data_IF_877876457716
#
_entry.id   IF_877876457716
#
_cell.length_a   1.000
_cell.length_b   1.000
_cell.length_c   1.000
_cell.angle_alpha   90.00
_cell.angle_beta   90.00
_cell.angle_gamma   90.00
#
_symmetry.space_group_name_H-M   'P 1'
#
loop_
_entity.id
_entity.type
_entity.pdbx_description
1 polymer ?
#
# COMPACT_ATOMS: atom_id res chain seq x y z
N UNK A 1 11.21 -5.10 -4.59
CA UNK A 1 10.15 -5.40 -5.15
C UNK A 1 10.28 -6.05 -6.44
N UNK A 2 10.08 -5.40 -7.61
CA UNK A 2 9.72 -6.41 -8.86
C UNK A 2 11.15 -6.74 -9.38
N UNK A 3 12.05 -6.32 -9.18
CA UNK A 3 13.56 -7.11 -9.00
C UNK A 3 13.94 -8.41 -8.22
N UNK A 4 13.38 -8.23 -7.03
CA UNK A 4 13.74 -8.98 -5.41
C UNK A 4 12.75 -9.99 -5.87
N UNK A 5 11.37 -9.56 -6.01
CA UNK A 5 10.22 -10.94 -6.47
C UNK A 5 9.30 -10.48 -7.70
N UNK A 6 9.51 -10.60 -8.69
CA UNK A 6 8.92 -10.50 -10.15
C UNK A 6 7.90 -11.31 -9.91
N UNK A 7 6.60 -10.38 -10.28
CA UNK A 7 5.37 -10.86 -10.36
C UNK A 7 4.73 -10.13 -11.46
N UNK A 8 4.11 -11.06 -12.85
CA UNK A 8 3.27 -10.04 -13.44
C UNK A 8 1.72 -9.11 -12.53
N UNK A 9 1.66 -8.23 -13.09
CA UNK A 9 1.19 -6.75 -12.28
C UNK A 9 0.71 -5.29 -12.99
N UNK A 10 -0.32 -5.16 -12.97
CA UNK A 10 -1.15 -4.08 -13.35
C UNK A 10 -0.54 -3.10 -12.05
N UNK A 11 0.08 -1.78 -13.15
CA UNK A 11 0.83 -0.71 -12.21
C UNK A 11 -0.37 0.27 -12.55
N UNK A 12 -0.84 0.46 -11.02
CA UNK A 12 -1.80 1.72 -11.16
C UNK A 12 -1.00 3.04 -11.08
N UNK A 13 -1.04 4.22 -11.93
CA UNK A 13 -0.21 5.18 -10.91
C UNK A 13 -0.35 6.84 -11.26
N UNK A 14 -0.55 7.60 -10.35
CA UNK A 14 -1.28 9.52 -11.12
C UNK A 14 0.25 10.12 -10.55
N UNK A 15 -0.23 11.43 -10.97
CA UNK A 15 0.61 12.11 -10.41
C UNK A 15 0.18 12.88 -8.67
N UNK A 16 1.17 13.83 -8.33
CA UNK A 16 1.49 13.77 -6.88
C UNK A 16 0.22 14.22 -6.06
N UNK A 17 -0.41 15.08 -6.68
CA UNK A 17 -1.86 15.65 -6.42
C UNK A 17 -3.23 14.82 -6.11
N UNK A 18 -2.81 13.61 -7.06
CA UNK A 18 -3.94 12.32 -7.16
C UNK A 18 -3.61 11.54 -6.23
N UNK A 19 -4.42 11.58 -4.88
CA UNK A 19 -3.97 11.23 -3.92
C UNK A 19 -5.43 10.28 -3.30
N UNK A 20 -6.16 9.78 -4.57
CA UNK A 20 -7.22 8.18 -4.31
C UNK A 20 -6.72 7.13 -5.57
N UNK A 21 -5.15 7.28 -5.46
CA UNK A 21 -5.60 6.04 -5.97
C UNK A 21 -5.93 5.05 -5.96
N UNK A 22 -6.35 4.00 -4.33
CA UNK A 22 -6.72 2.75 -4.14
C UNK A 22 -7.93 2.72 -4.48
N UNK A 23 -9.19 3.67 -5.39
CA UNK A 23 -10.01 3.52 -5.59
C UNK A 23 -10.08 2.84 -7.02
N UNK A 24 -9.05 3.17 -7.84
CA UNK A 24 -8.98 2.36 -9.40
C UNK A 24 -8.52 1.06 -9.39
N UNK A 25 -8.14 0.16 -8.07
CA UNK A 25 -7.41 -1.00 -8.12
C UNK A 25 -8.78 -1.94 -8.00
N UNK A 26 -9.29 -2.99 -8.27
CA UNK A 26 -9.89 -3.88 -8.37
C UNK A 26 -9.14 -5.17 -7.90
N UNK A 27 -9.78 -5.69 -6.86
CA UNK A 27 -8.62 -7.01 -6.73
C UNK A 27 -10.00 -8.36 -6.44
N UNK A 28 -9.37 -9.51 -6.05
CA UNK A 28 -10.30 -10.73 -5.92
C UNK A 28 -9.90 -10.99 -4.13
N UNK A 29 -10.34 -12.46 -4.06
CA UNK A 29 -9.85 -12.99 -2.88
C UNK A 29 -8.62 -13.65 -3.51
N UNK A 30 -7.32 -13.37 -2.60
CA UNK A 30 -6.19 -14.24 -2.71
C UNK A 30 -5.46 -13.22 -3.70
N UNK A 31 -6.04 -11.99 -4.21
CA UNK A 31 -4.97 -11.17 -5.18
C UNK A 31 -4.16 -10.38 -4.26
N UNK A 32 -2.72 -9.92 -4.68
CA UNK A 32 -1.92 -9.01 -3.67
C UNK A 32 -1.91 -7.57 -4.23
N UNK A 33 -2.12 -6.94 -3.15
CA UNK A 33 -2.01 -5.50 -4.09
C UNK A 33 -1.39 -4.45 -2.94
N UNK A 34 0.07 -3.70 -3.41
CA UNK A 34 0.67 -3.54 -3.20
C UNK A 34 0.50 -1.94 -3.39
N UNK A 35 0.61 -0.87 -2.05
CA UNK A 35 0.44 0.28 -1.87
C UNK A 35 1.96 1.11 -1.57
N UNK A 36 1.91 2.03 -2.46
CA UNK A 36 3.72 2.68 -1.86
C UNK A 36 3.16 4.09 -1.84
N UNK A 37 3.96 4.75 -1.16
CA UNK A 37 3.77 6.44 -0.93
C UNK A 37 2.23 7.37 -1.06
N UNK A 38 1.21 6.08 -0.84
CA UNK A 38 0.22 6.62 -0.66
C UNK A 38 -0.14 7.18 0.26
N UNK A 39 -0.84 8.31 1.11
CA UNK A 39 -1.69 8.13 2.25
C UNK A 39 -2.74 7.36 2.34
N UNK A 40 -2.22 6.39 3.35
CA UNK A 40 -3.87 5.41 4.00
C UNK A 40 -4.81 6.29 4.78
N UNK A 41 -4.58 7.29 5.05
CA UNK A 41 -5.71 8.18 5.45
C UNK A 41 -6.67 8.61 5.21
N UNK A 42 -6.30 8.97 3.34
CA UNK A 42 -7.25 9.37 2.44
C UNK A 42 -8.13 8.44 1.58
N UNK A 43 -7.10 7.09 1.97
CA UNK A 43 -7.55 5.99 1.13
C UNK A 43 -8.32 4.71 1.78
N UNK A 44 -7.88 4.84 3.07
CA UNK A 44 -8.70 3.86 4.41
C UNK A 44 -10.04 3.22 3.64
N UNK A 45 -11.03 4.10 3.64
CA UNK A 45 -12.28 3.59 2.87
C UNK A 45 -12.11 2.39 1.45
N UNK A 46 -11.39 3.03 0.43
CA UNK A 46 -10.89 2.13 -0.39
C UNK A 46 -9.86 0.63 -0.05
N UNK A 47 -9.21 1.07 0.93
CA UNK A 47 -8.67 -0.35 1.20
C UNK A 47 -9.31 -0.96 2.42
N UNK A 48 -10.35 -0.14 3.10
CA UNK A 48 -11.43 -1.53 3.65
C UNK A 48 -12.11 -2.88 2.38
N UNK A 49 -12.32 -2.08 1.16
CA UNK A 49 -13.32 -2.38 0.17
C UNK A 49 -12.21 -3.35 -0.14
N UNK A 50 -11.05 -3.29 -0.81
CA UNK A 50 -9.96 -3.99 -0.89
C UNK A 50 -10.16 -5.81 -0.01
N UNK A 51 -9.78 -5.24 1.30
CA UNK A 51 -9.85 -6.14 2.45
C UNK A 51 -11.15 -7.25 2.72
N UNK A 52 -12.30 -6.61 2.34
CA UNK A 52 -13.49 -7.03 2.06
C UNK A 52 -13.56 -7.76 1.15
N UNK A 53 -13.32 -7.86 -0.23
CA UNK A 53 -12.80 -8.49 -1.40
C UNK A 53 -12.31 -10.25 -1.23
N UNK A 54 -11.31 -9.93 0.34
CA UNK A 54 -10.78 -11.37 0.36
C UNK A 54 -9.52 -10.84 0.04
N UNK A 55 -8.97 -9.35 -0.73
CA UNK A 55 -7.32 -9.22 -1.24
C UNK A 55 -5.99 -9.27 0.07
N UNK A 56 -5.01 -9.77 -0.21
CA UNK A 56 -4.01 -8.91 0.54
C UNK A 56 -3.47 -7.64 0.64
N UNK A 57 -3.23 -7.09 1.43
CA UNK A 57 -3.05 -5.45 1.75
C UNK A 57 -1.79 -5.37 1.98
N UNK A 58 -0.43 -5.18 0.99
CA UNK A 58 0.46 -4.65 1.71
C UNK A 58 0.60 -2.99 1.72
N UNK A 59 1.60 -2.26 2.88
CA UNK A 59 0.94 -0.95 2.22
C UNK A 59 2.74 -0.21 3.34
N UNK A 60 2.92 0.22 2.40
CA UNK A 60 4.09 1.33 2.76
C UNK A 60 3.97 2.89 2.71
N UNK A 61 4.39 3.31 3.70
CA UNK A 61 4.15 4.78 3.81
C UNK A 61 5.04 5.61 4.53
N UNK A 62 5.34 6.84 4.03
CA UNK A 62 6.26 7.32 5.60
C UNK A 62 5.43 8.41 6.06
N UNK A 63 4.16 8.73 5.53
CA UNK A 63 3.53 9.77 5.81
C UNK A 63 2.67 9.44 7.46
N UNK A 64 1.62 10.17 8.27
CA UNK A 64 1.15 9.88 9.25
C UNK A 64 0.33 8.93 8.10
N UNK A 65 -0.50 7.81 8.37
CA UNK A 65 -1.21 6.79 8.28
C UNK A 65 -2.34 6.90 9.01
N UNK A 66 -3.04 8.07 10.21
CA UNK A 66 -3.98 8.74 10.84
C UNK A 66 -4.05 6.77 11.66
N UNK A 67 -5.60 6.61 11.77
CA UNK A 67 -5.52 5.18 12.61
C UNK A 67 -5.62 4.15 11.64
N UNK A 68 -4.76 3.73 12.01
CA UNK A 68 -4.52 2.11 10.95
C UNK A 68 -5.82 0.63 11.51
N UNK A 69 -6.06 0.05 10.61
CA UNK A 69 -7.09 -0.96 10.88
C UNK A 69 -6.29 -2.48 10.84
N UNK A 70 -7.05 -3.39 11.73
CA UNK A 70 -6.29 -4.54 11.51
C UNK A 70 -6.83 -5.74 11.76
N UNK A 71 -6.80 -5.90 10.06
CA UNK A 71 -7.62 -7.24 9.43
C UNK A 71 -6.72 -8.10 9.47
N UNK A 72 -6.69 -9.66 9.39
CA UNK A 72 -5.81 -10.46 8.86
C UNK A 72 -4.92 -10.29 7.49
N UNK A 73 -5.60 -9.68 6.87
CA UNK A 73 -5.46 -9.50 5.15
C UNK A 73 -4.36 -8.06 5.30
N UNK A 74 -4.26 -7.78 6.31
CA UNK A 74 -3.49 -6.33 5.89
C UNK A 74 -2.01 -6.46 7.05
N UNK A 75 -1.17 -5.65 5.87
CA UNK A 75 0.44 -5.54 6.41
C UNK A 75 0.61 -3.67 5.93
N UNK A 76 1.28 -3.45 7.43
CA UNK A 76 1.66 -2.20 7.41
C UNK A 76 3.50 -2.14 7.53
N UNK A 77 3.87 -1.29 6.57
CA UNK A 77 5.30 -0.81 6.37
C UNK A 77 5.40 0.70 6.61
N UNK A 78 5.08 1.08 7.61
CA UNK A 78 4.92 2.62 7.98
C UNK A 78 6.25 3.27 8.95
N UNK A 79 7.36 4.11 8.60
CA UNK A 79 7.87 5.04 9.43
C UNK A 79 7.89 6.40 8.93
N UNK A 80 7.51 7.10 9.74
CA UNK A 80 7.48 8.67 9.91
C UNK A 80 8.83 9.19 10.18
N UNK A 81 9.70 8.85 10.44
CA UNK A 81 10.89 9.95 10.94
C UNK A 81 11.65 10.07 9.74
N UNK A 82 12.11 12.12 9.54
CA UNK A 82 11.98 12.98 8.95
C UNK A 82 12.95 12.71 7.78
N UNK A 83 13.31 10.97 8.19
CA UNK A 83 15.38 10.69 7.38
C UNK A 83 14.72 9.41 6.55
N UNK A 84 13.30 9.05 7.07
CA UNK A 84 13.23 7.70 5.98
C UNK A 84 12.33 8.01 5.03
N UNK A 85 12.19 7.66 3.71
CA UNK A 85 11.19 7.43 3.13
C UNK A 85 10.94 6.13 2.45
N UNK A 86 9.58 6.18 1.63
CA UNK A 86 9.47 4.79 1.26
C UNK A 86 9.88 3.71 0.09
N UNK A 87 11.02 4.69 0.10
CA UNK A 87 12.21 3.91 -0.79
C UNK A 87 12.90 3.50 0.12
N UNK A 88 13.32 3.37 1.29
CA UNK A 88 14.02 2.83 2.19
C UNK A 88 13.60 1.54 3.22
N UNK A 89 12.26 2.36 3.26
CA UNK A 89 11.46 1.15 3.60
C UNK A 89 11.29 0.03 3.00
N UNK A 90 10.94 0.19 1.69
CA UNK A 90 10.69 -0.84 0.91
C UNK A 90 12.28 -1.81 0.88
N UNK A 91 13.55 -1.01 0.47
CA UNK A 91 14.68 -1.61 0.44
C UNK A 91 15.12 -2.19 1.60
N UNK A 92 14.66 -1.78 2.87
CA UNK A 92 14.68 -2.77 4.15
C UNK A 92 13.95 -3.92 4.29
N UNK A 93 12.69 -3.72 3.32
CA UNK A 93 11.91 -5.30 3.50
C UNK A 93 12.59 -6.15 2.54
N UNK A 94 12.95 -5.90 1.55
CA UNK A 94 13.11 -6.92 0.39
C UNK A 94 14.70 -6.64 0.33
N UNK A 95 15.42 -6.62 1.62
CA UNK A 95 17.08 -6.89 1.20
C UNK A 95 17.23 -8.34 1.79
#
# INVERSE_FOLDING_TARGET
MRLAHPRDANLVTGVKRDVGLVSRVDADEGDMVTVLDVSHAKNRKDVHRLLDSGAIVEYFDHHNAGELIDPPNMTYHINTEPNVSTGLIVNSHVS
#
